data_IF_495151913182
#
_entry.id   IF_495151913182
#
_cell.length_a   1.000
_cell.length_b   1.000
_cell.length_c   1.000
_cell.angle_alpha   90.00
_cell.angle_beta   90.00
_cell.angle_gamma   90.00
#
_symmetry.space_group_name_H-M   'P 1'
#
loop_
_entity.id
_entity.type
_entity.pdbx_description
1 polymer ?
#
# COMPACT_ATOMS: atom_id res chain seq x y z
N UNK A 1 11.74 -1.16 5.07
CA UNK A 1 12.66 -2.18 4.47
C UNK A 1 12.72 -3.66 4.66
N UNK A 2 14.07 -4.17 3.65
CA UNK A 2 13.75 -5.58 3.57
C UNK A 2 14.21 -6.62 4.85
N UNK A 3 12.67 -7.16 5.36
CA UNK A 3 12.84 -7.77 6.51
C UNK A 3 12.52 -8.97 6.30
N UNK A 4 12.09 -10.25 7.41
CA UNK A 4 11.47 -11.75 6.57
C UNK A 4 9.91 -11.57 6.07
N UNK A 5 9.04 -10.29 6.79
CA UNK A 5 8.13 -10.24 6.48
C UNK A 5 7.83 -8.89 5.36
N UNK A 6 8.89 -7.79 4.69
CA UNK A 6 8.68 -6.97 3.90
C UNK A 6 9.75 -7.05 3.29
N UNK A 7 9.18 -7.21 1.98
CA UNK A 7 9.70 -6.90 0.31
C UNK A 7 10.56 -5.56 0.36
N UNK A 8 11.37 -5.54 -0.50
CA UNK A 8 12.50 -4.32 -0.93
C UNK A 8 12.70 -4.56 -2.45
N UNK A 9 12.52 -3.21 -3.41
CA UNK A 9 12.80 -3.36 -4.92
C UNK A 9 11.70 -3.60 -5.74
N UNK A 10 10.77 -4.65 -5.24
CA UNK A 10 9.43 -4.91 -6.07
C UNK A 10 9.08 -3.30 -6.45
N UNK A 11 7.67 -3.61 -7.58
CA UNK A 11 6.87 -2.69 -8.44
C UNK A 11 5.88 -2.20 -7.39
N UNK A 12 5.70 -2.62 -6.41
CA UNK A 12 4.40 -2.30 -5.59
C UNK A 12 5.35 -1.42 -4.29
N UNK A 13 4.96 -0.11 -4.23
CA UNK A 13 5.59 0.93 -3.18
C UNK A 13 4.75 1.18 -2.26
N UNK A 14 5.36 0.57 -1.26
CA UNK A 14 4.80 1.00 0.19
C UNK A 14 5.62 1.89 0.91
N UNK A 15 4.84 3.02 1.53
CA UNK A 15 5.57 4.22 2.10
C UNK A 15 5.15 4.98 3.32
N UNK A 16 5.30 5.65 4.26
CA UNK A 16 5.02 6.39 5.87
C UNK A 16 4.38 7.49 4.59
N UNK A 17 2.72 8.04 5.06
CA UNK A 17 2.37 8.86 4.48
C UNK A 17 3.40 10.14 4.49
N UNK A 18 3.12 11.20 3.51
CA UNK A 18 4.13 12.78 3.33
C UNK A 18 3.33 13.68 4.72
N UNK A 19 2.29 13.18 4.84
CA UNK A 19 1.20 14.13 6.01
C UNK A 19 0.97 13.75 6.98
N UNK A 20 1.24 14.41 8.14
CA UNK A 20 0.96 13.91 9.77
C UNK A 20 0.53 14.88 9.80
N UNK A 21 -0.39 15.14 11.10
CA UNK A 21 -1.58 15.78 11.79
C UNK A 21 -0.75 15.40 13.21
N UNK A 22 -0.95 16.48 14.39
CA UNK A 22 -0.56 16.28 15.56
C UNK A 22 -1.49 15.46 16.35
N UNK A 23 -2.68 15.34 15.85
CA UNK A 23 -3.70 14.66 16.60
C UNK A 23 -3.58 13.10 16.56
N UNK A 24 -2.90 13.18 15.67
CA UNK A 24 -2.50 11.13 15.89
C UNK A 24 -1.61 10.41 16.52
N UNK A 25 -0.82 11.37 16.55
CA UNK A 25 0.05 11.37 18.04
C UNK A 25 -0.79 11.24 19.36
N UNK A 26 -1.48 12.22 19.59
CA UNK A 26 -1.97 12.91 20.83
C UNK A 26 -2.94 11.28 21.00
N UNK A 27 -3.70 10.71 19.95
CA UNK A 27 -4.60 9.73 19.97
C UNK A 27 -3.21 7.88 20.22
N UNK A 28 -2.58 8.36 19.93
CA UNK A 28 -1.46 7.07 20.30
C UNK A 28 -1.09 7.20 21.57
N UNK A 29 -0.52 8.02 22.26
CA UNK A 29 -0.73 8.74 23.53
C UNK A 29 -1.51 8.37 24.22
N UNK A 30 -2.97 8.92 23.70
CA UNK A 30 -3.90 8.60 24.74
C UNK A 30 -4.40 7.03 24.96
N UNK A 31 -4.55 6.47 23.55
CA UNK A 31 -4.31 5.09 23.69
C UNK A 31 -3.29 4.14 24.15
N UNK A 32 -2.27 4.41 25.00
CA UNK A 32 -1.55 4.24 25.66
C UNK A 32 -1.89 4.15 27.02
N UNK A 33 -2.51 5.22 27.57
CA UNK A 33 -3.07 4.90 28.75
C UNK A 33 -4.51 4.16 29.04
N UNK A 34 -4.61 3.43 28.32
CA UNK A 34 -5.80 2.76 28.18
C UNK A 34 -5.23 0.82 28.00
N UNK A 35 -3.91 1.13 27.67
CA UNK A 35 -2.82 0.43 27.50
C UNK A 35 -2.53 -0.76 26.27
N UNK A 36 -3.30 0.50 25.54
CA UNK A 36 -2.99 -0.04 23.51
C UNK A 36 -1.63 0.90 23.48
N UNK A 37 -0.83 -0.22 23.39
CA UNK A 37 1.15 0.19 23.28
C UNK A 37 1.08 1.01 21.75
N UNK A 38 2.23 1.99 22.03
CA UNK A 38 2.45 1.74 20.53
C UNK A 38 3.21 0.89 19.63
N UNK A 39 3.67 0.81 18.40
CA UNK A 39 3.73 -0.30 17.43
C UNK A 39 4.25 0.45 16.64
N UNK A 40 5.49 0.04 15.82
CA UNK A 40 6.23 0.60 15.09
C UNK A 40 5.81 0.26 13.73
N UNK A 41 4.96 -1.10 13.60
CA UNK A 41 4.78 -1.76 12.35
C UNK A 41 3.42 -2.82 12.63
N UNK A 42 2.68 -2.80 12.23
CA UNK A 42 1.51 -3.60 12.76
C UNK A 42 1.12 -4.67 11.63
N UNK A 43 2.70 -4.72 10.81
CA UNK A 43 2.24 -5.44 9.72
C UNK A 43 3.12 -6.78 9.88
N UNK A 44 4.22 -6.97 11.08
CA UNK A 44 4.99 -8.01 11.23
C UNK A 44 4.39 -9.10 11.81
N UNK A 45 3.59 -9.64 11.80
CA UNK A 45 2.76 -10.50 12.34
C UNK A 45 1.74 -10.62 13.87
N UNK A 46 2.02 -9.42 13.72
CA UNK A 46 0.94 -8.99 15.35
C UNK A 46 0.30 -7.87 14.64
N UNK A 47 -0.83 -7.88 15.45
CA UNK A 47 -1.02 -6.42 14.90
C UNK A 47 -1.94 -5.75 16.45
N UNK A 48 -2.10 -5.99 17.33
CA UNK A 48 -1.97 -5.45 18.83
C UNK A 48 -1.68 -4.32 19.32
N UNK A 49 -2.19 -3.34 19.08
CA UNK A 49 -1.72 -2.34 19.98
C UNK A 49 -2.01 -0.65 18.69
N UNK A 50 -1.30 0.00 19.22
CA UNK A 50 -1.56 1.10 17.82
C UNK A 50 -0.41 1.63 17.07
N UNK A 51 -0.58 1.50 15.86
CA UNK A 51 0.52 2.10 15.16
C UNK A 51 -0.09 3.00 13.79
N UNK A 52 0.95 3.48 13.07
CA UNK A 52 0.92 4.56 11.73
C UNK A 52 0.77 3.47 10.49
N UNK A 53 -0.08 3.38 9.90
CA UNK A 53 -0.12 3.22 8.40
C UNK A 53 0.71 3.01 7.67
N UNK A 54 0.89 2.66 6.72
CA UNK A 54 1.85 3.36 5.37
C UNK A 54 1.16 3.17 4.73
N UNK A 55 1.17 3.71 3.39
CA UNK A 55 0.73 3.81 2.10
C UNK A 55 1.19 3.27 0.72
N UNK A 56 0.44 3.37 0.05
CA UNK A 56 1.03 2.95 -1.55
C UNK A 56 1.37 4.41 -2.06
N UNK A 57 2.37 5.14 -1.93
CA UNK A 57 2.41 6.64 -2.26
C UNK A 57 3.83 6.41 -3.15
N UNK A 58 4.34 7.11 -4.30
CA UNK A 58 5.51 7.82 -4.32
C UNK A 58 5.49 9.12 -4.59
N UNK A 59 6.45 9.81 -3.33
CA UNK A 59 6.53 10.85 -3.48
C UNK A 59 5.08 11.62 -3.27
N UNK A 60 4.34 11.00 -2.84
CA UNK A 60 3.09 11.76 -1.74
C UNK A 60 1.81 11.45 -2.98
N UNK A 61 2.39 11.02 -4.04
CA UNK A 61 1.21 10.53 -5.13
C UNK A 61 0.84 9.03 -5.14
N UNK A 62 -0.52 8.97 -5.23
CA UNK A 62 -0.89 7.48 -5.05
C UNK A 62 -0.38 6.90 -5.98
N UNK A 63 0.15 5.76 -5.28
CA UNK A 63 0.84 4.48 -6.55
C UNK A 63 -0.20 3.16 -6.56
N UNK A 64 -0.59 2.94 -7.81
CA UNK A 64 -1.56 2.20 -7.96
C UNK A 64 -1.06 0.92 -8.92
N UNK A 65 -1.43 0.22 -8.58
CA UNK A 65 -1.71 -1.22 -9.98
C UNK A 65 -1.54 -1.02 -11.40
N UNK A 66 -2.25 0.16 -11.63
CA UNK A 66 -1.60 0.51 -12.92
C UNK A 66 -0.31 1.05 -13.36
N UNK A 67 -0.15 1.90 -12.48
CA UNK A 67 1.39 2.69 -12.28
C UNK A 67 2.72 2.00 -12.29
N UNK A 68 2.35 0.77 -11.31
CA UNK A 68 3.52 -0.11 -10.65
C UNK A 68 3.68 -1.59 -11.31
N UNK A 69 2.63 -1.75 -12.12
CA UNK A 69 2.73 -3.10 -13.21
C UNK A 69 2.35 -2.67 -14.68
N UNK A 70 0.82 -2.07 -15.05
CA UNK A 70 0.74 -2.13 -16.44
C UNK A 70 1.78 -1.40 -16.93
N UNK A 71 1.48 -0.39 -16.42
CA UNK A 71 2.43 1.00 -17.54
C UNK A 71 4.30 0.52 -18.10
N UNK A 72 4.47 0.20 -17.17
CA UNK A 72 6.04 -0.66 -17.58
C UNK A 72 5.76 -1.69 -18.67
N UNK A 73 4.62 -2.66 -18.33
CA UNK A 73 4.26 -3.56 -18.90
C UNK A 73 3.87 -3.39 -20.42
N UNK A 74 3.18 -2.28 -20.81
CA UNK A 74 2.74 -1.45 -22.21
C UNK A 74 3.49 -1.60 -23.04
N UNK A 75 5.10 -1.70 -22.64
CA UNK A 75 6.54 -1.15 -23.86
C UNK A 75 6.15 -3.00 -24.11
N UNK A 76 5.75 -3.87 -23.89
CA UNK A 76 6.21 -5.50 -24.24
C UNK A 76 4.71 -5.19 -25.77
N UNK A 77 5.71 -6.25 -26.90
CA UNK A 77 4.91 -6.17 -28.51
C UNK A 77 3.67 -6.96 -27.98
N UNK A 78 3.42 -8.35 -26.53
CA UNK A 78 2.62 -9.05 -26.88
C UNK A 78 1.66 -8.90 -25.67
N UNK A 79 1.76 -6.98 -25.62
CA UNK A 79 0.62 -6.60 -24.61
C UNK A 79 -0.40 -5.71 -24.93
N UNK A 80 -1.84 -6.11 -25.17
CA UNK A 80 -2.78 -5.09 -25.37
C UNK A 80 -3.70 -4.72 -24.47
N UNK A 81 -3.89 -3.27 -24.37
CA UNK A 81 -4.42 -2.63 -23.59
C UNK A 81 -6.16 -2.53 -24.33
N UNK A 82 -7.24 -2.87 -24.00
CA UNK A 82 -8.36 -2.73 -23.93
C UNK A 82 -9.16 -1.77 -23.13
N UNK A 83 -9.12 -0.06 -22.99
CA UNK A 83 -9.88 0.78 -21.98
C UNK A 83 -11.44 0.93 -22.13
N UNK A 84 -12.66 1.21 -21.22
CA UNK A 84 -14.09 1.75 -21.78
C UNK A 84 -15.08 0.27 -22.69
N UNK A 85 -13.85 -0.93 -22.09
CA UNK A 85 -14.99 -1.96 -22.62
C UNK A 85 -14.79 -2.53 -21.68
N UNK A 86 -16.81 -2.65 -21.22
CA UNK A 86 -17.46 -3.46 -20.15
C UNK A 86 -17.48 -4.94 -21.05
N UNK A 87 -16.78 -6.05 -20.25
CA UNK A 87 -17.13 -7.80 -20.73
C UNK A 87 -18.58 -8.02 -20.77
N UNK A 88 -19.32 -8.12 -21.98
CA UNK A 88 -20.74 -8.96 -21.71
C UNK A 88 -20.18 -10.37 -21.65
N UNK A 89 -19.97 -11.18 -22.11
CA UNK A 89 -20.04 -13.03 -21.88
C UNK A 89 -18.43 -13.70 -22.24
N UNK A 90 -18.42 -14.59 -21.72
CA UNK A 90 -17.23 -15.24 -22.07
C UNK A 90 -17.37 -16.61 -23.21
N UNK A 91 -17.11 -16.55 -24.19
CA UNK A 91 -17.61 -17.52 -25.43
C UNK A 91 -16.69 -18.95 -24.74
N UNK A 92 -17.75 -20.24 -25.83
CA UNK A 92 -17.49 -21.34 -24.95
C UNK A 92 -17.43 -21.96 -26.19
N UNK A 93 -16.69 -23.26 -26.58
CA UNK A 93 -16.53 -24.23 -27.76
C UNK A 93 -17.89 -25.26 -27.51
#
# INVERSE_FOLDING_TARGET
GKTRLHGSGGEWNVARPRLSWPILNTVQEAAKEFGIMPREDVNDGDNEGSGFFEVNQSRGVRWNTAKAFLRPALRRPNLRLVAKAHVEKVLFE
#
